data_IF_523249085843
#
_entry.id   IF_523249085843
#
_cell.length_a   1.000
_cell.length_b   1.000
_cell.length_c   1.000
_cell.angle_alpha   90.00
_cell.angle_beta   90.00
_cell.angle_gamma   90.00
#
_symmetry.space_group_name_H-M   'P 1'
#
loop_
_entity.id
_entity.type
_entity.pdbx_description
1 polymer ?
#
# COMPACT_ATOMS: atom_id res chain seq x y z
N UNK A 1 -37.13 9.60 -23.92
CA UNK A 1 -38.49 8.93 -24.98
C UNK A 1 -39.53 9.98 -24.52
N UNK A 2 -40.16 10.28 -25.26
CA UNK A 2 -41.05 11.42 -24.93
C UNK A 2 -42.67 10.94 -24.97
N UNK A 3 -43.25 10.95 -23.41
CA UNK A 3 -44.40 10.11 -23.53
C UNK A 3 -45.60 10.86 -24.15
N UNK A 4 -45.99 11.92 -24.59
CA UNK A 4 -46.78 12.73 -25.39
C UNK A 4 -46.61 12.12 -27.09
N UNK A 5 -46.03 11.61 -27.22
CA UNK A 5 -45.61 11.15 -28.81
C UNK A 5 -45.88 10.21 -28.47
N UNK A 6 -46.57 9.06 -27.73
CA UNK A 6 -46.53 7.48 -27.84
C UNK A 6 -47.57 7.03 -28.52
N UNK A 7 -48.89 7.96 -28.45
CA UNK A 7 -50.15 7.71 -29.20
C UNK A 7 -50.04 7.82 -30.84
N UNK A 8 -49.69 9.15 -31.21
CA UNK A 8 -48.89 9.63 -32.79
C UNK A 8 -48.20 8.52 -33.27
N UNK A 9 -47.08 7.97 -32.40
CA UNK A 9 -46.09 6.89 -32.79
C UNK A 9 -46.89 5.46 -33.55
N UNK A 10 -47.70 5.26 -32.20
CA UNK A 10 -48.59 4.17 -32.13
C UNK A 10 -49.26 4.15 -33.33
N UNK A 11 -50.36 5.01 -33.69
CA UNK A 11 -51.16 5.72 -34.81
C UNK A 11 -50.37 5.09 -35.99
N UNK A 12 -48.79 5.99 -36.37
CA UNK A 12 -47.92 6.18 -37.42
C UNK A 12 -47.64 4.12 -37.63
N UNK A 13 -47.34 3.70 -36.89
CA UNK A 13 -46.85 2.21 -36.84
C UNK A 13 -48.39 1.39 -37.54
N UNK A 14 -48.80 1.82 -36.78
CA UNK A 14 -50.33 0.79 -37.16
C UNK A 14 -50.44 1.10 -38.68
N UNK A 15 -50.97 2.60 -39.35
CA UNK A 15 -51.04 2.43 -40.37
C UNK A 15 -50.09 2.11 -41.55
N UNK A 16 -48.61 2.36 -41.52
CA UNK A 16 -48.17 1.66 -41.96
C UNK A 16 -48.04 0.28 -41.94
N UNK A 17 -48.15 -0.63 -40.85
CA UNK A 17 -48.67 -2.09 -40.83
C UNK A 17 -50.01 -2.17 -42.17
N UNK A 18 -51.10 -1.68 -41.67
CA UNK A 18 -52.03 -1.81 -42.81
C UNK A 18 -51.61 -1.60 -44.28
N UNK A 19 -50.57 -0.26 -44.66
CA UNK A 19 -50.32 0.10 -45.97
C UNK A 19 -49.25 -1.07 -46.70
N UNK A 20 -48.46 -1.38 -45.90
CA UNK A 20 -47.00 -1.93 -46.54
C UNK A 20 -47.78 -3.56 -46.22
N UNK A 21 -48.02 -4.03 -45.49
CA UNK A 21 -48.09 -5.47 -44.61
C UNK A 21 -49.94 -6.02 -44.89
N UNK A 22 -50.92 -4.99 -45.18
CA UNK A 22 -52.18 -5.50 -45.73
C UNK A 22 -53.17 -5.86 -44.91
N UNK A 23 -52.69 -5.02 -43.09
CA UNK A 23 -53.37 -5.55 -42.24
C UNK A 23 -54.19 -5.21 -41.91
N UNK A 24 -55.03 -5.04 -41.04
CA UNK A 24 -56.46 -4.31 -40.25
C UNK A 24 -56.09 -3.81 -38.89
N UNK A 25 -56.27 -2.74 -38.88
CA UNK A 25 -56.07 -2.31 -37.55
C UNK A 25 -57.41 -2.10 -36.33
N UNK A 26 -57.40 -2.95 -35.03
CA UNK A 26 -58.28 -2.52 -34.56
C UNK A 26 -59.09 -1.54 -34.28
N UNK A 27 -60.45 -1.21 -33.47
CA UNK A 27 -60.73 -0.06 -33.12
C UNK A 27 -60.73 0.47 -31.74
N UNK A 28 -60.00 -0.35 -31.32
CA UNK A 28 -60.23 -0.12 -29.90
C UNK A 28 -58.47 0.16 -29.72
N UNK A 29 -57.72 1.34 -28.90
CA UNK A 29 -56.84 1.67 -27.98
C UNK A 29 -56.69 1.49 -26.64
N UNK A 30 -55.74 0.57 -26.29
CA UNK A 30 -55.81 0.65 -25.30
C UNK A 30 -54.63 1.36 -24.36
N UNK A 31 -54.62 2.03 -23.54
CA UNK A 31 -53.97 3.01 -22.86
C UNK A 31 -53.90 3.09 -21.45
N UNK A 32 -52.70 2.80 -20.83
CA UNK A 32 -52.58 2.02 -19.54
C UNK A 32 -51.35 3.33 -18.52
N UNK A 33 -51.58 3.84 -18.29
CA UNK A 33 -50.74 4.91 -17.26
C UNK A 33 -51.12 4.42 -15.89
N UNK A 34 -50.24 4.04 -14.99
CA UNK A 34 -50.31 2.97 -13.84
C UNK A 34 -51.09 4.47 -12.92
N UNK A 35 -49.56 5.82 -13.02
CA UNK A 35 -50.06 6.45 -12.07
C UNK A 35 -50.29 8.22 -12.78
N UNK A 36 -50.55 8.21 -14.12
CA UNK A 36 -50.95 9.71 -14.74
C UNK A 36 -51.67 9.54 -15.50
N UNK A 37 -53.28 9.59 -15.25
CA UNK A 37 -54.59 8.93 -16.32
C UNK A 37 -54.75 10.46 -16.56
N UNK A 38 -54.02 11.74 -16.08
CA UNK A 38 -54.78 13.07 -16.97
C UNK A 38 -53.03 13.73 -17.73
N UNK A 39 -52.32 12.73 -17.94
CA UNK A 39 -51.07 12.75 -19.21
C UNK A 39 -49.92 12.97 -17.90
N UNK A 40 -48.89 12.97 -18.41
CA UNK A 40 -47.63 13.17 -17.83
C UNK A 40 -46.80 14.24 -18.19
N UNK A 41 -46.98 14.93 -16.71
CA UNK A 41 -46.18 16.33 -16.88
C UNK A 41 -45.06 16.35 -15.94
N UNK A 42 -43.72 16.85 -16.45
CA UNK A 42 -42.61 16.96 -15.67
C UNK A 42 -43.12 18.22 -14.53
N UNK A 43 -42.67 18.33 -13.41
CA UNK A 43 -42.94 19.14 -12.32
C UNK A 43 -42.21 20.38 -12.58
N UNK A 44 -42.25 21.46 -12.58
CA UNK A 44 -42.11 22.86 -12.77
C UNK A 44 -40.85 23.11 -11.63
N UNK A 45 -39.47 23.90 -12.25
CA UNK A 45 -38.36 23.47 -11.53
C UNK A 45 -38.11 25.05 -11.09
N UNK A 46 -38.24 25.70 -10.20
CA UNK A 46 -37.31 26.92 -9.52
C UNK A 46 -36.27 27.28 -9.24
N UNK A 47 -35.56 28.04 -10.14
CA UNK A 47 -34.20 28.41 -10.44
C UNK A 47 -34.09 29.88 -10.51
N UNK A 48 -32.88 30.69 -9.72
CA UNK A 48 -32.52 31.73 -9.58
C UNK A 48 -32.11 32.05 -10.74
N UNK A 49 -32.24 33.55 -11.50
CA UNK A 49 -32.07 33.44 -12.93
C UNK A 49 -30.28 33.69 -12.80
N UNK A 50 -29.59 34.20 -11.56
CA UNK A 50 -28.24 34.23 -12.07
C UNK A 50 -27.68 32.85 -11.33
N UNK A 51 -28.16 31.77 -11.30
CA UNK A 51 -27.90 30.35 -10.96
C UNK A 51 -26.55 29.98 -12.19
N UNK A 52 -26.81 29.99 -13.02
CA UNK A 52 -25.86 29.47 -14.24
C UNK A 52 -24.72 30.21 -14.02
N UNK A 53 -24.82 31.57 -13.85
CA UNK A 53 -23.68 32.47 -14.18
C UNK A 53 -22.95 31.97 -12.02
N UNK A 54 -23.47 32.50 -11.82
CA UNK A 54 -22.56 31.59 -10.16
C UNK A 54 -22.27 30.64 -10.17
N UNK A 55 -22.39 29.57 -11.10
CA UNK A 55 -21.96 28.31 -11.08
C UNK A 55 -20.96 28.01 -12.16
N UNK A 56 -20.84 28.92 -13.24
CA UNK A 56 -19.92 28.97 -14.29
C UNK A 56 -18.88 30.09 -13.57
N UNK A 57 -18.81 30.93 -12.57
CA UNK A 57 -17.98 31.81 -12.48
C UNK A 57 -17.84 32.73 -13.74
N UNK A 58 -18.70 33.14 -14.15
CA UNK A 58 -19.16 34.38 -15.67
C UNK A 58 -19.84 35.02 -15.53
N UNK A 59 -20.48 36.46 -15.92
CA UNK A 59 -21.22 37.10 -15.88
C UNK A 59 -21.86 36.74 -17.13
N UNK A 60 -23.13 36.06 -17.77
CA UNK A 60 -23.61 36.47 -18.59
C UNK A 60 -24.82 37.85 -18.93
N UNK A 61 -24.76 37.80 -20.34
CA UNK A 61 -25.27 38.86 -20.46
C UNK A 61 -27.31 38.80 -20.18
N UNK A 62 -27.83 39.57 -19.60
CA UNK A 62 -29.04 39.87 -18.83
C UNK A 62 -30.16 39.14 -19.63
N UNK A 63 -30.60 38.35 -19.21
CA UNK A 63 -32.13 37.43 -19.86
C UNK A 63 -31.37 35.78 -20.47
N UNK A 64 -29.83 35.67 -20.08
CA UNK A 64 -29.49 34.88 -20.87
C UNK A 64 -30.14 33.34 -20.62
N UNK A 65 -30.30 33.08 -19.25
CA UNK A 65 -30.95 31.90 -18.92
C UNK A 65 -32.24 31.60 -18.87
N UNK A 66 -33.33 32.72 -19.69
CA UNK A 66 -34.42 32.70 -20.19
C UNK A 66 -34.15 32.74 -21.71
N UNK A 67 -33.48 32.89 -22.29
CA UNK A 67 -33.57 32.72 -23.56
C UNK A 67 -32.65 31.30 -23.88
N UNK A 68 -31.90 30.59 -23.23
CA UNK A 68 -30.90 29.91 -23.36
C UNK A 68 -32.39 28.32 -23.15
N UNK A 69 -32.94 28.36 -21.97
CA UNK A 69 -34.23 27.54 -21.48
C UNK A 69 -34.76 27.67 -22.29
N UNK A 70 -35.59 28.52 -22.73
CA UNK A 70 -36.63 28.86 -23.88
C UNK A 70 -35.46 27.91 -25.44
N UNK A 71 -35.35 27.96 -25.74
CA UNK A 71 -34.02 27.75 -26.93
C UNK A 71 -34.59 26.21 -26.77
N UNK A 72 -34.07 25.70 -26.03
CA UNK A 72 -34.16 23.90 -25.79
C UNK A 72 -35.22 23.71 -25.38
N UNK A 73 -36.54 24.65 -25.17
CA UNK A 73 -38.24 24.00 -25.48
C UNK A 73 -38.40 24.13 -24.54
N UNK A 74 -38.10 24.64 -23.17
CA UNK A 74 -38.68 24.67 -21.59
C UNK A 74 -39.68 26.03 -21.87
N UNK A 75 -40.61 26.14 -21.15
CA UNK A 75 -41.64 27.63 -20.65
C UNK A 75 -40.91 28.10 -19.61
N UNK A 76 -40.57 29.09 -19.34
CA UNK A 76 -39.86 30.11 -18.37
C UNK A 76 -40.92 31.11 -17.84
N UNK A 77 -40.90 31.29 -16.75
CA UNK A 77 -41.88 32.33 -16.60
C UNK A 77 -41.73 32.52 -15.14
N UNK A 78 -42.00 33.99 -14.56
CA UNK A 78 -41.30 34.81 -13.43
C UNK A 78 -40.24 35.42 -14.11
N UNK A 79 -39.63 36.47 -12.58
CA UNK A 79 -38.18 36.70 -13.06
C UNK A 79 -37.13 36.61 -12.08
N UNK A 80 -37.48 36.29 -10.95
CA UNK A 80 -36.39 35.93 -10.12
C UNK A 80 -37.11 35.32 -8.71
N UNK A 81 -37.46 34.18 -8.02
CA UNK A 81 -36.81 32.84 -8.91
C UNK A 81 -37.44 32.36 -10.38
N UNK A 82 -37.08 32.35 -11.14
CA UNK A 82 -37.65 31.64 -12.13
C UNK A 82 -38.38 30.16 -12.37
N UNK A 83 -39.72 30.34 -12.57
CA UNK A 83 -40.02 28.87 -13.01
C UNK A 83 -40.16 28.42 -13.88
N UNK A 84 -39.45 27.42 -14.06
CA UNK A 84 -39.30 26.40 -15.48
C UNK A 84 -39.67 24.91 -15.90
N UNK A 85 -40.78 25.26 -16.48
CA UNK A 85 -41.60 24.12 -16.75
C UNK A 85 -40.35 23.26 -18.32
N UNK A 86 -40.03 21.89 -18.30
CA UNK A 86 -39.28 21.41 -19.40
C UNK A 86 -40.15 20.54 -20.26
N UNK A 87 -39.81 20.66 -21.66
CA UNK A 87 -40.60 20.55 -22.22
C UNK A 87 -40.57 18.34 -22.08
N UNK A 88 -42.08 17.96 -22.56
CA UNK A 88 -42.08 16.74 -22.54
C UNK A 88 -41.24 15.43 -23.12
N UNK A 89 -40.53 16.01 -24.10
CA UNK A 89 -38.80 15.16 -24.78
C UNK A 89 -37.62 15.56 -23.99
N UNK A 90 -37.91 16.31 -22.47
CA UNK A 90 -36.88 15.94 -21.87
C UNK A 90 -37.12 15.51 -20.06
N UNK A 91 -37.05 14.16 -19.85
CA UNK A 91 -37.22 13.85 -19.11
C UNK A 91 -35.75 13.55 -18.58
N UNK A 92 -34.75 14.06 -18.60
CA UNK A 92 -33.69 14.14 -17.73
C UNK A 92 -33.81 15.33 -16.75
N UNK A 93 -34.45 16.25 -17.43
CA UNK A 93 -34.50 17.56 -16.41
C UNK A 93 -35.65 17.90 -15.51
N UNK A 94 -34.65 17.63 -13.96
CA UNK A 94 -35.56 17.63 -12.94
C UNK A 94 -34.86 18.77 -11.87
N UNK A 95 -33.75 18.91 -11.44
CA UNK A 95 -33.95 19.78 -10.93
C UNK A 95 -32.54 21.19 -11.60
N UNK A 96 -32.44 22.39 -10.60
CA UNK A 96 -32.32 23.00 -11.26
C UNK A 96 -30.50 22.78 -11.82
N UNK A 97 -29.50 22.04 -11.06
CA UNK A 97 -28.02 21.94 -11.85
C UNK A 97 -28.55 21.28 -13.50
N UNK A 98 -29.69 20.36 -13.74
CA UNK A 98 -29.89 20.18 -15.36
C UNK A 98 -30.16 21.61 -15.79
N UNK A 99 -31.15 22.41 -15.32
CA UNK A 99 -30.86 23.56 -16.02
C UNK A 99 -30.11 24.73 -16.22
N UNK A 100 -29.05 24.21 -15.10
CA UNK A 100 -27.56 25.27 -15.19
C UNK A 100 -26.91 24.34 -16.16
N UNK A 101 -26.25 23.09 -16.61
CA UNK A 101 -25.99 22.89 -17.28
C UNK A 101 -26.38 22.78 -18.55
N UNK A 102 -28.10 22.90 -19.24
CA UNK A 102 -28.77 23.37 -19.97
C UNK A 102 -28.14 24.56 -20.62
N UNK A 103 -27.96 25.92 -20.00
CA UNK A 103 -27.69 27.30 -20.29
C UNK A 103 -26.02 27.46 -20.75
N UNK A 104 -25.66 26.58 -19.69
CA UNK A 104 -23.81 26.47 -20.03
C UNK A 104 -23.60 25.57 -21.36
N UNK A 105 -24.09 24.38 -21.45
CA UNK A 105 -24.01 23.95 -22.43
C UNK A 105 -24.17 24.52 -23.89
N UNK A 106 -25.54 25.43 -24.08
CA UNK A 106 -25.29 26.41 -25.06
C UNK A 106 -24.99 27.62 -25.37
N UNK A 107 -24.76 28.06 -24.24
CA UNK A 107 -23.55 29.23 -24.18
C UNK A 107 -22.26 28.90 -24.88
N UNK A 108 -21.69 27.76 -24.33
CA UNK A 108 -20.46 27.27 -24.89
C UNK A 108 -19.55 27.00 -23.55
N UNK A 109 -18.58 25.76 -23.19
CA UNK A 109 -18.18 25.52 -21.79
C UNK A 109 -16.87 26.01 -22.24
N UNK A 110 -16.88 26.43 -23.12
CA UNK A 110 -15.07 27.26 -23.86
C UNK A 110 -14.86 28.51 -23.03
N UNK A 111 -15.95 29.66 -22.97
CA UNK A 111 -16.04 30.74 -22.11
C UNK A 111 -15.82 30.81 -20.78
N UNK A 112 -16.00 29.54 -20.02
CA UNK A 112 -16.01 29.46 -18.36
C UNK A 112 -14.08 29.54 -18.15
N UNK A 113 -13.74 29.72 -16.89
CA UNK A 113 -12.44 30.21 -16.77
C UNK A 113 -11.75 28.90 -16.08
N UNK A 114 -10.88 28.23 -16.55
CA UNK A 114 -9.86 27.46 -15.79
C UNK A 114 -9.16 27.64 -14.64
N UNK A 115 -9.90 28.27 -13.38
CA UNK A 115 -9.45 28.42 -12.02
C UNK A 115 -9.14 27.65 -11.46
N UNK A 116 -7.65 27.30 -11.15
CA UNK A 116 -7.29 26.39 -10.14
C UNK A 116 -7.32 26.71 -8.80
N UNK A 117 -7.74 25.61 -7.90
CA UNK A 117 -8.82 26.26 -6.31
C UNK A 117 -6.98 26.22 -5.78
N UNK A 118 -6.90 27.29 -4.89
CA UNK A 118 -6.18 27.05 -4.18
C UNK A 118 -5.78 26.56 -3.13
N UNK A 119 -5.10 25.28 -2.88
CA UNK A 119 -4.90 24.63 -2.04
C UNK A 119 -4.45 25.22 -0.78
N UNK A 120 -5.69 25.43 0.09
CA UNK A 120 -5.65 25.75 1.78
C UNK A 120 -4.46 25.43 2.06
N UNK A 121 -3.48 26.08 2.70
CA UNK A 121 -2.06 25.91 3.60
C UNK A 121 -2.59 24.84 4.26
N UNK A 122 -1.71 23.92 4.42
CA UNK A 122 -1.98 22.37 5.04
C UNK A 122 -0.79 22.49 5.64
N UNK A 123 -0.99 21.41 7.29
CA UNK A 123 0.10 20.95 7.58
C UNK A 123 1.29 19.97 7.24
N UNK A 124 0.98 20.02 5.54
CA UNK A 124 1.67 19.05 4.70
C UNK A 124 1.68 17.56 5.36
N UNK A 125 2.32 16.28 4.84
CA UNK A 125 2.40 14.92 5.14
C UNK A 125 1.92 14.86 6.69
N UNK A 126 1.17 13.89 6.90
CA UNK A 126 1.68 13.06 8.52
C UNK A 126 2.30 12.62 8.39
N UNK A 127 3.11 12.07 9.73
CA UNK A 127 4.09 11.67 10.11
C UNK A 127 4.16 9.85 9.93
N UNK A 128 2.89 9.30 9.63
CA UNK A 128 2.34 8.31 8.56
C UNK A 128 3.11 8.33 6.74
N UNK A 129 2.08 9.43 6.79
CA UNK A 129 2.63 9.31 5.18
C UNK A 129 3.89 9.76 4.77
N UNK A 130 4.67 10.36 5.84
CA UNK A 130 6.13 11.11 5.63
C UNK A 130 7.10 9.49 6.21
N UNK A 131 6.92 8.71 7.17
CA UNK A 131 7.31 7.42 6.81
C UNK A 131 7.19 6.85 5.26
N UNK A 132 5.79 6.13 5.21
CA UNK A 132 5.70 5.58 3.62
C UNK A 132 6.91 6.13 2.71
N UNK A 133 6.47 7.68 2.57
CA UNK A 133 7.49 7.88 1.65
C UNK A 133 8.85 7.88 1.30
N UNK A 134 9.27 7.82 2.96
CA UNK A 134 10.99 7.73 3.16
C UNK A 134 11.30 6.55 2.64
N UNK A 135 10.38 5.22 3.36
CA UNK A 135 10.69 3.91 3.20
C UNK A 135 10.63 3.69 1.76
N UNK A 136 9.74 3.84 1.11
CA UNK A 136 9.63 4.19 -0.33
C UNK A 136 10.42 4.24 -1.44
N UNK A 137 11.29 5.79 -1.15
CA UNK A 137 12.46 6.42 -1.59
C UNK A 137 14.05 5.78 -1.06
N UNK A 138 14.29 5.38 -0.08
CA UNK A 138 14.64 4.51 0.36
C UNK A 138 15.12 3.18 -0.34
N UNK A 139 14.16 2.90 -0.49
CA UNK A 139 14.21 0.93 -1.29
C UNK A 139 14.58 1.34 -2.47
N UNK A 140 14.07 2.82 -3.43
CA UNK A 140 14.69 2.65 -4.83
C UNK A 140 15.97 3.47 -4.63
N UNK A 141 16.11 3.94 -3.40
CA UNK A 141 17.60 4.69 -3.68
C UNK A 141 18.52 2.91 -3.54
N UNK A 142 18.52 1.93 -2.59
CA UNK A 142 19.04 1.11 -2.66
C UNK A 142 18.69 -0.11 -4.05
N UNK A 143 18.48 0.54 -5.42
CA UNK A 143 18.51 -0.45 -6.01
C UNK A 143 17.25 -1.11 -6.18
N UNK A 144 15.71 -1.24 -5.79
CA UNK A 144 14.23 -1.69 -5.73
C UNK A 144 13.37 -0.76 -6.84
N UNK A 145 12.95 -1.64 -7.56
CA UNK A 145 11.65 -1.04 -8.11
C UNK A 145 10.57 -1.15 -7.48
N UNK A 146 9.86 -0.27 -7.64
CA UNK A 146 8.49 -0.12 -6.87
C UNK A 146 7.21 -0.55 -7.71
N UNK A 147 6.58 -1.77 -7.50
CA UNK A 147 5.05 -2.50 -7.98
C UNK A 147 3.95 -1.82 -7.75
N UNK A 148 3.22 -1.72 -8.19
CA UNK A 148 1.34 -1.53 -7.65
C UNK A 148 0.88 -3.18 -7.55
N UNK A 149 1.24 -4.10 -6.99
CA UNK A 149 0.57 -5.43 -7.13
C UNK A 149 -1.17 -5.37 -6.94
N UNK A 150 -2.19 -6.15 -7.58
CA UNK A 150 -3.39 -5.66 -7.06
C UNK A 150 -3.25 -6.79 -6.04
N UNK A 151 -4.68 -6.35 -5.29
CA UNK A 151 -4.78 -6.80 -3.70
C UNK A 151 -5.82 -8.01 -4.31
N UNK A 152 -5.45 -8.78 -5.24
CA UNK A 152 -6.32 -10.31 -5.20
C UNK A 152 -5.43 -11.12 -5.20
N UNK A 153 -5.72 -12.34 -4.33
CA UNK A 153 -5.44 -13.40 -3.93
C UNK A 153 -5.68 -14.47 -5.55
N UNK A 154 -4.13 -15.23 -6.09
CA UNK A 154 -4.84 -16.18 -7.07
C UNK A 154 -4.82 -17.50 -6.40
N UNK A 155 -6.13 -18.51 -6.83
CA UNK A 155 -6.52 -19.46 -6.43
C UNK A 155 -5.58 -20.47 -5.83
N UNK A 156 -5.43 -20.90 -4.98
CA UNK A 156 -4.60 -22.01 -4.41
C UNK A 156 -3.16 -21.24 -3.87
N UNK A 157 -2.60 -20.49 -3.99
CA UNK A 157 -1.26 -19.76 -3.38
C UNK A 157 -1.09 -20.07 -2.24
N UNK A 158 -1.48 -20.46 -1.24
CA UNK A 158 -1.65 -20.95 -0.06
C UNK A 158 -1.19 -21.90 0.29
N UNK A 159 -1.85 -22.83 -0.76
CA UNK A 159 -1.56 -24.67 -1.02
C UNK A 159 -0.31 -24.57 -1.34
N UNK A 160 -0.13 -24.13 -2.75
CA UNK A 160 1.75 -23.85 -3.18
C UNK A 160 2.67 -23.44 -2.05
N UNK A 161 2.23 -22.69 -1.30
CA UNK A 161 3.58 -22.27 -0.14
C UNK A 161 3.21 -23.54 0.99
N UNK A 162 2.44 -24.37 0.81
CA UNK A 162 2.01 -25.59 2.05
C UNK A 162 1.56 -24.91 3.32
N UNK A 163 1.39 -23.95 3.70
CA UNK A 163 0.65 -23.49 4.51
C UNK A 163 -0.61 -24.25 5.01
N UNK A 164 -0.73 -24.50 6.47
CA UNK A 164 -1.69 -25.50 7.27
C UNK A 164 -2.71 -24.67 7.18
N UNK A 165 -4.03 -25.19 7.49
CA UNK A 165 -5.26 -24.85 7.15
C UNK A 165 -5.91 -23.68 8.38
N UNK A 166 -5.24 -23.50 9.42
CA UNK A 166 -4.67 -22.63 10.42
C UNK A 166 -4.42 -21.69 10.71
N UNK A 167 -3.72 -21.40 9.54
CA UNK A 167 -2.91 -20.46 8.95
C UNK A 167 -3.81 -18.87 9.18
N UNK A 168 -3.28 -18.23 9.96
CA UNK A 168 -3.91 -16.77 9.68
C UNK A 168 -4.57 -16.16 8.36
N UNK A 169 -3.26 -16.22 7.42
CA UNK A 169 -3.30 -15.71 6.15
C UNK A 169 -4.11 -16.39 4.82
N UNK A 170 -4.56 -17.59 5.41
CA UNK A 170 -5.62 -17.74 4.82
C UNK A 170 -7.40 -17.31 4.90
N UNK A 171 -7.06 -17.07 6.21
CA UNK A 171 -8.77 -15.94 6.53
C UNK A 171 -8.49 -14.84 5.51
N UNK A 172 -9.42 -15.09 4.23
CA UNK A 172 -9.60 -14.33 3.58
C UNK A 172 -11.36 -13.75 3.43
N UNK A 173 -11.26 -12.30 2.44
CA UNK A 173 -12.51 -11.61 2.63
C UNK A 173 -12.43 -11.72 1.35
N UNK A 174 -13.70 -12.55 0.47
CA UNK A 174 -14.35 -12.95 -0.46
C UNK A 174 -15.10 -11.86 -1.03
N UNK A 175 -14.92 -11.35 -2.56
CA UNK A 175 -15.67 -10.06 -3.33
C UNK A 175 -16.66 -10.94 -4.22
N UNK A 176 -17.90 -10.50 -3.56
CA UNK A 176 -19.25 -10.88 -4.48
C UNK A 176 -19.05 -11.28 -5.81
N UNK A 177 -18.76 -10.07 -6.41
CA UNK A 177 -18.79 -10.00 -8.23
C UNK A 177 -17.17 -9.43 -8.33
N UNK A 178 -16.27 -10.89 -8.59
CA UNK A 178 -15.33 -10.36 -9.08
C UNK A 178 -14.90 -10.70 -10.18
N UNK A 179 -14.28 -9.18 -11.02
CA UNK A 179 -13.62 -9.20 -12.22
C UNK A 179 -12.90 -10.52 -12.88
N UNK A 180 -11.95 -11.53 -12.46
CA UNK A 180 -11.80 -12.58 -12.25
C UNK A 180 -12.19 -13.63 -11.28
N UNK A 181 -12.92 -15.14 -11.94
CA UNK A 181 -13.28 -15.51 -10.83
C UNK A 181 -12.45 -16.92 -10.07
N UNK A 182 -11.10 -16.57 -10.45
CA UNK A 182 -10.38 -17.52 -9.71
C UNK A 182 -9.22 -16.29 -9.06
N UNK A 183 -9.85 -15.06 -9.15
CA UNK A 183 -8.96 -13.77 -8.29
C UNK A 183 -9.99 -13.12 -7.23
N UNK A 184 -10.95 -14.06 -6.72
CA UNK A 184 -11.73 -13.42 -5.80
C UNK A 184 -11.74 -13.13 -4.65
N UNK A 185 -10.22 -13.17 -4.05
CA UNK A 185 -9.62 -13.16 -2.74
C UNK A 185 -9.15 -11.97 -2.56
N UNK A 186 -9.03 -10.83 -1.21
CA UNK A 186 -8.41 -10.37 -1.05
C UNK A 186 -7.35 -10.29 -0.17
N UNK A 187 -6.12 -9.46 -0.33
CA UNK A 187 -4.84 -9.56 -0.19
C UNK A 187 -4.45 -9.79 1.09
N UNK A 188 -3.91 -11.37 1.97
CA UNK A 188 -3.48 -10.62 3.30
C UNK A 188 -2.72 -11.08 3.49
N UNK A 189 -1.45 -10.74 2.42
CA UNK A 189 0.08 -10.80 2.13
C UNK A 189 0.16 -9.93 0.96
N UNK A 190 1.43 -9.06 1.08
CA UNK A 190 1.72 -8.56 -0.57
C UNK A 190 2.52 -9.49 -1.25
N UNK A 191 3.30 -10.84 -0.48
CA UNK A 191 4.03 -11.58 -1.26
C UNK A 191 3.26 -11.82 -2.60
N UNK A 192 2.01 -12.48 -2.70
CA UNK A 192 1.88 -13.13 -4.03
C UNK A 192 1.97 -12.61 -5.45
N UNK A 193 1.66 -11.36 -4.69
CA UNK A 193 1.47 -10.24 -6.37
C UNK A 193 2.87 -9.56 -6.54
N UNK A 194 3.71 -9.97 -5.46
CA UNK A 194 5.41 -9.27 -5.50
C UNK A 194 5.97 -10.84 -6.30
N UNK A 195 5.74 -12.07 -6.09
CA UNK A 195 6.56 -12.97 -6.51
C UNK A 195 5.87 -13.35 -7.99
N UNK A 196 4.57 -13.37 -8.49
CA UNK A 196 3.94 -12.96 -9.78
C UNK A 196 4.90 -11.94 -10.59
N UNK A 197 4.61 -10.74 -10.52
CA UNK A 197 5.08 -9.48 -10.86
C UNK A 197 7.00 -10.28 -11.38
N UNK A 198 7.62 -10.63 -9.91
CA UNK A 198 8.63 -11.18 -9.82
C UNK A 198 8.86 -12.20 -11.50
N UNK A 199 7.94 -13.66 -11.14
CA UNK A 199 8.23 -14.56 -12.22
C UNK A 199 7.81 -13.72 -13.68
N UNK A 200 6.98 -12.94 -13.99
CA UNK A 200 6.45 -12.09 -15.13
C UNK A 200 7.92 -10.92 -15.56
N UNK A 201 8.82 -10.74 -14.67
CA UNK A 201 10.12 -10.05 -15.12
C UNK A 201 10.45 -10.89 -15.54
N UNK A 202 11.28 -12.13 -14.93
CA UNK A 202 11.84 -13.22 -15.37
C UNK A 202 11.53 -14.07 -16.67
N UNK A 203 10.44 -14.24 -16.73
CA UNK A 203 10.03 -14.72 -17.79
C UNK A 203 10.45 -13.99 -18.82
N UNK A 204 10.25 -12.59 -19.10
CA UNK A 204 10.36 -11.74 -20.22
C UNK A 204 12.34 -11.30 -19.92
N UNK A 205 13.02 -11.97 -19.93
CA UNK A 205 14.57 -11.89 -19.72
C UNK A 205 14.77 -11.18 -18.47
N UNK A 206 14.40 -10.73 -17.60
CA UNK A 206 15.40 -10.08 -16.68
C UNK A 206 15.54 -10.91 -15.40
N UNK A 207 17.05 -11.12 -15.30
CA UNK A 207 17.91 -12.32 -14.90
C UNK A 207 17.92 -11.37 -13.32
N UNK A 208 18.58 -10.39 -12.81
CA UNK A 208 18.69 -9.88 -11.87
C UNK A 208 17.33 -9.11 -11.27
N UNK A 209 16.66 -9.14 -10.50
CA UNK A 209 15.33 -8.43 -10.18
C UNK A 209 15.31 -8.03 -8.84
N UNK A 210 14.34 -7.27 -8.47
CA UNK A 210 15.01 -6.70 -6.97
C UNK A 210 13.62 -5.56 -7.12
N UNK A 211 12.72 -5.97 -6.11
CA UNK A 211 10.99 -5.28 -6.74
C UNK A 211 10.55 -5.22 -5.01
N UNK A 212 9.99 -3.96 -5.24
CA UNK A 212 8.67 -4.19 -3.58
C UNK A 212 7.26 -3.21 -4.22
N UNK A 213 7.21 -3.24 -3.06
CA UNK A 213 5.32 -2.61 -2.85
C UNK A 213 5.14 -2.26 -1.67
N UNK A 214 4.57 -1.05 -1.23
CA UNK A 214 4.14 -0.44 -0.40
C UNK A 214 2.36 -0.17 -0.15
N UNK A 215 1.86 -1.68 0.24
CA UNK A 215 0.12 -1.29 -0.05
C UNK A 215 -0.07 -1.64 0.81
N UNK A 216 -1.75 -1.53 1.41
CA UNK A 216 -2.68 -2.10 2.48
C UNK A 216 -2.61 -3.78 2.04
N UNK A 217 -3.21 -4.44 3.19
CA UNK A 217 -3.46 -6.07 3.05
C UNK A 217 -4.62 -6.02 3.48
N UNK A 218 -5.30 -7.28 3.37
CA UNK A 218 -7.04 -7.48 4.25
C UNK A 218 -7.35 -8.45 5.06
N UNK A 219 -7.38 -7.65 6.25
CA UNK A 219 -7.52 -8.95 7.56
C UNK A 219 -8.32 -8.86 8.12
N UNK A 220 -9.24 -10.02 8.40
CA UNK A 220 -10.81 -9.99 8.61
C UNK A 220 -10.54 -10.49 10.28
N UNK A 221 -11.77 -9.88 10.89
CA UNK A 221 -11.84 -9.65 12.13
C UNK A 221 -12.82 -10.37 12.58
N UNK A 222 -13.55 -10.87 13.89
CA UNK A 222 -14.38 -11.39 14.33
C UNK A 222 -15.87 -10.52 14.00
N UNK A 223 -15.60 -9.26 13.92
CA UNK A 223 -16.48 -8.46 13.93
C UNK A 223 -16.58 -7.88 12.59
N UNK A 224 -16.05 -8.68 11.49
CA UNK A 224 -15.73 -8.59 10.03
C UNK A 224 -17.21 -9.15 9.06
N UNK A 225 -18.10 -8.46 8.84
CA UNK A 225 -19.50 -9.14 8.38
C UNK A 225 -20.26 -8.40 7.36
N UNK A 226 -20.40 -8.88 5.97
CA UNK A 226 -21.49 -8.36 5.40
C UNK A 226 -22.31 -7.08 6.04
N UNK A 227 -22.51 -6.15 5.53
CA UNK A 227 -23.62 -5.29 6.33
C UNK A 227 -25.13 -5.53 5.29
N UNK A 228 -25.95 -4.90 5.97
CA UNK A 228 -26.82 -4.64 5.10
C UNK A 228 -27.21 -3.14 4.56
N UNK A 229 -28.13 -3.62 3.96
CA UNK A 229 -28.25 -2.49 2.72
C UNK A 229 -29.10 -1.08 3.18
N UNK A 230 -28.14 0.07 3.33
CA UNK A 230 -28.57 1.37 4.18
C UNK A 230 -29.61 1.72 3.35
N UNK A 231 -30.74 2.64 3.79
CA UNK A 231 -31.36 3.13 2.80
C UNK A 231 -30.42 4.76 2.05
N UNK A 232 -30.74 4.61 0.88
CA UNK A 232 -29.50 5.75 0.01
C UNK A 232 -30.84 6.90 0.11
N UNK A 233 -32.25 7.22 0.46
CA UNK A 233 -32.93 8.46 0.28
C UNK A 233 -32.93 8.88 1.79
N UNK A 234 -32.01 8.87 2.26
CA UNK A 234 -31.76 9.53 3.77
C UNK A 234 -29.98 9.19 3.62
N UNK A 235 -29.62 10.05 4.51
CA UNK A 235 -28.11 10.33 5.61
C UNK A 235 -28.15 9.12 6.28
N UNK A 236 -27.51 8.10 6.33
CA UNK A 236 -27.30 7.90 7.72
C UNK A 236 -27.07 7.89 8.69
N UNK A 237 -27.72 7.27 9.83
CA UNK A 237 -27.58 7.79 11.24
C UNK A 237 -26.16 7.36 11.81
N UNK A 238 -25.61 7.96 12.79
CA UNK A 238 -24.38 7.46 13.34
C UNK A 238 -24.17 6.27 13.81
N UNK A 239 -24.84 5.93 14.19
CA UNK A 239 -25.47 4.72 14.66
C UNK A 239 -25.00 3.37 13.93
N UNK A 240 -25.35 3.89 12.15
CA UNK A 240 -25.16 3.41 11.52
C UNK A 240 -24.01 3.08 10.64
N UNK A 241 -23.67 4.09 10.86
CA UNK A 241 -21.98 4.61 10.12
C UNK A 241 -20.65 4.02 11.02
N UNK A 242 -21.39 4.42 12.43
CA UNK A 242 -20.67 3.22 13.39
C UNK A 242 -20.59 1.60 13.08
N UNK A 243 -21.79 1.18 12.82
CA UNK A 243 -21.56 -0.14 12.44
C UNK A 243 -21.30 -0.78 11.63
N UNK A 244 -21.30 0.05 10.22
CA UNK A 244 -20.53 0.20 8.75
C UNK A 244 -19.19 -0.25 9.20
N UNK A 245 -18.28 0.94 9.68
CA UNK A 245 -16.83 1.32 10.58
C UNK A 245 -16.40 -0.09 11.24
N UNK A 246 -17.18 -0.47 12.02
CA UNK A 246 -16.92 -2.02 12.99
C UNK A 246 -17.15 -3.25 12.20
N UNK A 247 -18.11 -3.16 10.95
CA UNK A 247 -17.55 -4.24 10.24
C UNK A 247 -16.70 -4.17 9.01
N UNK A 248 -15.93 -3.26 9.08
CA UNK A 248 -14.79 -3.36 8.42
C UNK A 248 -13.87 -4.52 8.57
N UNK A 249 -12.91 -5.22 7.60
CA UNK A 249 -11.68 -5.68 7.99
C UNK A 249 -10.15 -5.17 8.42
N UNK A 250 -9.02 -5.00 8.91
CA UNK A 250 -8.33 -4.48 9.41
C UNK A 250 -7.89 -4.36 7.99
N UNK A 251 -7.26 -3.29 7.36
CA UNK A 251 -6.45 -2.76 6.58
C UNK A 251 -4.75 -2.52 6.68
N UNK A 252 -4.19 -2.96 7.13
CA UNK A 252 -3.01 -1.94 7.86
C UNK A 252 -1.85 -1.87 6.77
N UNK A 253 -1.27 -1.32 6.48
CA UNK A 253 -0.09 -0.85 5.51
C UNK A 253 1.39 -2.20 5.81
N UNK A 254 1.62 -2.66 4.90
CA UNK A 254 2.63 -3.17 4.70
C UNK A 254 4.17 -2.84 3.66
N UNK A 255 4.82 -3.21 3.81
CA UNK A 255 5.84 -3.56 3.36
C UNK A 255 6.35 -4.61 2.24
N UNK A 256 6.59 -5.06 1.43
CA UNK A 256 6.80 -6.21 0.63
C UNK A 256 8.30 -5.89 -0.18
N UNK A 257 9.06 -6.80 -0.26
CA UNK A 257 10.24 -6.74 -0.68
C UNK A 257 10.65 -8.41 -1.52
N UNK A 258 10.84 -8.23 -2.94
CA UNK A 258 11.21 -9.38 -3.46
C UNK A 258 12.69 -9.49 -4.38
N UNK A 259 13.67 -10.22 -4.05
CA UNK A 259 14.74 -10.53 -4.90
C UNK A 259 15.29 -11.67 -5.43
N UNK A 260 16.06 -11.46 -6.80
CA UNK A 260 16.92 -12.63 -7.11
C UNK A 260 17.92 -12.31 -7.87
N UNK A 261 18.44 -13.56 -8.80
CA UNK A 261 19.27 -13.30 -9.51
C UNK A 261 20.68 -12.85 -8.78
N UNK A 262 21.67 -11.95 -8.99
CA UNK A 262 22.67 -11.31 -8.96
C UNK A 262 22.66 -9.88 -8.22
N UNK A 263 23.22 -9.79 -6.93
CA UNK A 263 23.28 -8.90 -6.00
C UNK A 263 24.25 -7.82 -6.86
N UNK A 264 25.21 -8.07 -7.14
CA UNK A 264 26.35 -7.17 -7.68
C UNK A 264 26.39 -7.81 -9.16
N UNK A 265 26.54 -6.96 -10.18
CA UNK A 265 26.96 -7.47 -11.32
C UNK A 265 28.59 -7.70 -11.26
N UNK A 266 28.63 -8.98 -12.29
CA UNK A 266 30.25 -9.03 -12.96
C UNK A 266 30.83 -8.00 -13.40
N UNK A 267 31.78 -7.70 -13.20
CA UNK A 267 33.01 -6.67 -13.87
C UNK A 267 34.38 -6.40 -13.56
N UNK A 268 35.13 -5.28 -13.59
CA UNK A 268 36.38 -4.85 -13.24
C UNK A 268 36.88 -5.76 -11.45
N UNK A 269 35.68 -5.15 -11.11
CA UNK A 269 35.69 -5.55 -9.66
C UNK A 269 35.77 -7.05 -9.01
N UNK A 270 35.00 -8.13 -10.22
CA UNK A 270 34.80 -9.33 -9.72
C UNK A 270 33.97 -10.46 -10.49
N UNK A 271 33.65 -11.20 -9.80
CA UNK A 271 32.97 -12.20 -10.47
C UNK A 271 31.39 -11.87 -10.51
N UNK A 272 31.07 -10.90 -9.48
CA UNK A 272 29.98 -10.79 -8.98
C UNK A 272 29.08 -11.71 -8.06
N UNK A 273 28.02 -11.52 -7.63
CA UNK A 273 27.58 -12.15 -6.19
C UNK A 273 26.28 -11.96 -6.03
N UNK A 274 25.71 -13.38 -6.04
CA UNK A 274 24.79 -13.95 -6.03
C UNK A 274 23.22 -13.42 -4.96
N UNK A 275 22.23 -12.99 -5.40
CA UNK A 275 21.42 -12.71 -3.77
C UNK A 275 21.39 -13.88 -2.64
N UNK A 276 21.47 -13.21 -1.89
CA UNK A 276 21.29 -14.33 -0.39
C UNK A 276 20.68 -13.56 0.76
N UNK A 277 20.21 -14.60 1.72
CA UNK A 277 19.83 -13.94 3.18
C UNK A 277 19.65 -12.64 3.39
N UNK A 278 20.83 -12.35 3.40
CA UNK A 278 21.93 -11.09 3.95
C UNK A 278 21.32 -9.76 3.39
N UNK A 279 20.72 -10.15 2.01
CA UNK A 279 20.45 -9.02 1.03
C UNK A 279 18.93 -8.44 1.82
N UNK A 280 18.07 -9.93 2.20
CA UNK A 280 17.00 -9.43 2.16
C UNK A 280 17.41 -8.45 3.79
N UNK A 281 17.85 -9.46 4.84
CA UNK A 281 18.37 -8.52 6.07
C UNK A 281 18.77 -7.20 5.86
N UNK A 282 19.82 -6.65 4.89
CA UNK A 282 19.86 -5.66 4.67
C UNK A 282 18.99 -4.64 3.78
N UNK A 283 17.55 -5.41 3.34
CA UNK A 283 16.49 -4.59 3.29
C UNK A 283 15.67 -4.08 4.11
N UNK A 284 15.51 -5.00 5.30
CA UNK A 284 15.39 -4.27 6.16
C UNK A 284 15.79 -3.64 7.34
N UNK A 285 17.16 -3.33 7.17
CA UNK A 285 17.73 -2.22 7.28
C UNK A 285 17.58 -0.61 6.80
N UNK A 286 17.25 -0.99 5.92
CA UNK A 286 16.99 0.32 4.90
C UNK A 286 15.97 0.59 4.90
N UNK A 287 15.17 -0.32 5.24
CA UNK A 287 13.26 -0.16 5.82
C UNK A 287 13.56 0.57 7.54
N UNK A 288 14.03 0.14 8.24
CA UNK A 288 14.36 0.47 9.71
C UNK A 288 14.76 2.14 9.57
N UNK A 289 16.23 2.19 8.96
CA UNK A 289 16.59 3.53 8.81
C UNK A 289 15.58 4.66 8.27
N UNK A 290 15.32 3.87 6.85
CA UNK A 290 13.91 4.68 6.95
C UNK A 290 12.63 5.37 7.92
N UNK A 291 12.38 4.33 8.57
CA UNK A 291 11.55 4.46 9.51
C UNK A 291 12.10 5.34 10.96
N UNK A 292 13.30 5.37 10.85
CA UNK A 292 14.01 5.99 11.97
C UNK A 292 14.50 4.73 12.77
N UNK A 293 14.43 3.66 13.03
CA UNK A 293 14.70 3.01 14.23
C UNK A 293 15.70 1.50 13.63
N UNK A 294 15.86 0.68 14.56
CA UNK A 294 16.41 -0.01 14.07
C UNK A 294 15.92 -1.00 14.33
N UNK A 295 15.34 -2.73 13.91
CA UNK A 295 14.87 -3.89 14.13
C UNK A 295 16.03 -4.67 14.55
N UNK A 296 15.59 -5.57 15.32
CA UNK A 296 16.15 -6.74 15.91
C UNK A 296 16.19 -8.49 14.99
N UNK A 297 16.90 -8.82 14.51
CA UNK A 297 16.34 -10.43 13.62
C UNK A 297 17.05 -11.34 14.58
N UNK A 298 15.72 -12.26 14.81
CA UNK A 298 15.84 -13.33 15.17
C UNK A 298 15.56 -14.66 14.31
N UNK A 299 16.09 -15.53 14.79
CA UNK A 299 16.69 -16.45 13.33
C UNK A 299 14.74 -17.04 14.43
N UNK A 300 14.25 -17.52 12.64
CA UNK A 300 12.90 -18.17 12.77
C UNK A 300 12.77 -19.49 11.68
N UNK A 301 11.45 -20.00 12.01
CA UNK A 301 10.86 -21.01 10.84
C UNK A 301 9.72 -20.44 10.58
N UNK A 302 9.42 -19.54 9.69
CA UNK A 302 8.06 -19.51 9.26
C UNK A 302 8.27 -19.71 7.60
N UNK A 303 6.60 -20.29 7.02
CA UNK A 303 6.35 -20.08 5.85
C UNK A 303 6.27 -19.08 5.17
N UNK A 304 6.73 -18.29 3.71
CA UNK A 304 6.94 -19.14 2.90
C UNK A 304 8.38 -19.46 2.62
N UNK A 305 9.15 -19.09 3.73
CA UNK A 305 10.81 -18.79 3.84
C UNK A 305 11.27 -20.64 4.34
N UNK A 306 12.60 -20.24 3.84
CA UNK A 306 13.29 -21.79 4.17
C UNK A 306 13.97 -21.58 5.97
N UNK A 307 13.69 -22.52 6.94
CA UNK A 307 13.78 -22.41 8.75
C UNK A 307 15.26 -22.49 8.65
N UNK A 308 16.09 -22.86 7.73
CA UNK A 308 17.49 -22.29 7.88
C UNK A 308 18.15 -20.92 7.72
N UNK A 309 17.26 -19.90 7.11
CA UNK A 309 17.29 -18.73 5.96
C UNK A 309 16.41 -18.02 6.07
N UNK A 310 15.43 -17.91 7.92
CA UNK A 310 14.79 -16.95 7.93
C UNK A 310 14.72 -16.18 9.46
N UNK A 311 14.38 -15.00 9.21
CA UNK A 311 14.62 -14.16 10.14
C UNK A 311 13.36 -13.89 10.65
N UNK A 312 12.79 -13.64 11.92
CA UNK A 312 11.48 -12.66 12.09
C UNK A 312 12.38 -11.56 13.10
N UNK A 313 11.63 -10.57 12.23
CA UNK A 313 11.98 -8.87 12.36
C UNK A 313 10.72 -8.23 13.43
N UNK A 314 11.84 -8.05 14.40
CA UNK A 314 11.12 -7.40 15.55
C UNK A 314 11.19 -5.95 15.66
N UNK A 315 10.18 -5.49 16.91
CA UNK A 315 10.31 -4.08 17.13
C UNK A 315 10.68 -3.95 18.56
N UNK A 316 11.33 -4.16 19.66
CA UNK A 316 11.49 -4.80 21.04
C UNK A 316 10.99 -6.06 21.49
N UNK A 317 9.79 -6.38 22.03
CA UNK A 317 9.23 -7.86 21.55
C UNK A 317 8.35 -8.17 21.05
N UNK A 318 7.70 -6.98 20.04
CA UNK A 318 6.63 -7.43 19.15
C UNK A 318 7.26 -7.70 17.40
N UNK A 319 6.72 -8.98 17.50
CA UNK A 319 7.10 -9.10 15.70
C UNK A 319 6.51 -8.23 14.45
N UNK A 320 6.78 -8.22 13.88
CA UNK A 320 6.77 -6.96 12.55
C UNK A 320 6.56 -7.53 11.65
N UNK A 321 7.52 -8.75 11.51
CA UNK A 321 7.42 -9.29 10.05
C UNK A 321 8.78 -10.10 9.97
N UNK A 322 8.71 -11.06 8.89
CA UNK A 322 9.82 -11.98 8.45
C UNK A 322 10.61 -11.51 7.01
N UNK A 323 12.25 -11.92 7.36
CA UNK A 323 12.53 -11.62 6.03
C UNK A 323 13.64 -13.01 5.88
N UNK A 324 13.94 -13.26 4.69
CA UNK A 324 15.14 -14.10 4.15
C UNK A 324 14.97 -15.09 2.82
N UNK A 325 15.29 -16.05 2.91
CA UNK A 325 15.25 -16.88 1.50
C UNK A 325 14.35 -17.58 1.21
N UNK A 326 13.06 -18.07 0.19
CA UNK A 326 12.54 -18.53 0.09
C UNK A 326 12.62 -19.99 0.48
N UNK A 327 11.72 -20.88 0.78
CA UNK A 327 11.62 -22.18 0.85
C UNK A 327 11.59 -22.88 -0.53
N UNK A 328 12.73 -24.47 -1.04
CA UNK A 328 13.10 -24.86 -2.14
C UNK A 328 11.66 -25.54 -2.70
N UNK A 329 10.64 -25.88 -1.52
CA UNK A 329 9.65 -26.73 -2.24
C UNK A 329 8.72 -25.16 -2.96
N UNK A 330 8.61 -23.75 -2.14
CA UNK A 330 7.81 -23.00 -2.47
C UNK A 330 8.33 -22.37 -3.58
N UNK A 331 9.69 -22.10 -4.07
CA UNK A 331 10.44 -22.29 -5.46
C UNK A 331 9.92 -22.83 -6.50
N UNK A 332 9.78 -23.95 -5.56
CA UNK A 332 9.54 -24.71 -6.87
C UNK A 332 8.33 -24.97 -7.44
N UNK A 333 7.19 -25.22 -6.76
CA UNK A 333 5.90 -24.73 -7.30
C UNK A 333 5.49 -23.82 -7.51
N UNK A 334 5.78 -22.36 -6.88
CA UNK A 334 5.86 -21.18 -7.72
C UNK A 334 6.30 -20.40 -9.09
N UNK A 335 7.21 -21.51 -9.48
CA UNK A 335 7.80 -21.31 -10.70
C UNK A 335 9.44 -20.23 -10.46
N UNK A 336 9.68 -19.90 -9.02
CA UNK A 336 10.85 -18.70 -9.11
C UNK A 336 12.01 -19.19 -9.39
N UNK A 337 12.73 -18.12 -9.69
CA UNK A 337 14.55 -18.98 -9.05
C UNK A 337 14.98 -19.09 -8.26
N UNK A 338 15.93 -19.66 -8.73
CA UNK A 338 16.47 -20.48 -7.26
C UNK A 338 17.12 -19.61 -6.23
N UNK A 339 17.07 -19.66 -4.94
CA UNK A 339 17.81 -18.54 -4.35
C UNK A 339 16.78 -17.45 -3.82
N UNK A 340 15.87 -17.05 -4.26
CA UNK A 340 14.56 -16.26 -4.09
C UNK A 340 15.06 -15.75 -2.69
N UNK A 341 14.84 -14.24 -2.07
CA UNK A 341 14.98 -13.95 -1.30
C UNK A 341 13.51 -13.15 -0.98
N UNK A 342 12.97 -12.67 0.05
CA UNK A 342 11.65 -12.34 0.38
C UNK A 342 11.89 -11.47 1.66
N UNK A 343 11.23 -10.25 2.13
CA UNK A 343 10.98 -9.64 3.01
C UNK A 343 9.08 -9.34 3.34
N UNK A 344 8.77 -9.41 4.09
CA UNK A 344 7.11 -8.87 4.47
C UNK A 344 7.05 -7.92 5.67
N UNK A 345 7.05 -6.94 5.82
CA UNK A 345 6.54 -6.26 7.25
C UNK A 345 5.44 -5.10 7.25
N UNK A 346 4.61 -5.09 8.51
CA UNK A 346 3.43 -4.42 8.88
C UNK A 346 4.36 -3.20 9.59
N UNK A 347 3.82 -2.39 9.01
CA UNK A 347 4.43 -0.92 9.25
C UNK A 347 3.17 -0.60 9.94
N UNK A 348 2.31 -0.68 10.43
CA UNK A 348 1.32 -0.05 11.52
C UNK A 348 1.47 -0.63 12.36
N UNK A 349 2.49 -1.85 12.62
CA UNK A 349 2.65 -2.43 14.15
C UNK A 349 4.27 -1.83 14.00
N UNK A 350 4.87 -0.84 13.27
CA UNK A 350 6.08 0.05 13.69
C UNK A 350 5.85 1.20 14.52
N UNK A 351 6.31 1.68 15.55
CA UNK A 351 5.86 2.90 16.52
C UNK A 351 6.30 3.99 15.05
N UNK A 352 5.86 5.22 15.05
CA UNK A 352 6.38 6.05 14.67
C UNK A 352 7.27 6.95 15.20
N UNK A 353 8.19 7.22 14.83
CA UNK A 353 9.45 8.02 15.30
C UNK A 353 9.69 9.67 14.56
N UNK A 354 8.69 10.71 15.20
CA UNK A 354 8.73 12.00 14.74
C UNK A 354 9.72 12.77 14.38
N UNK A 355 11.03 12.30 15.73
CA UNK A 355 12.12 13.23 15.20
C UNK A 355 12.91 11.87 16.19
N UNK A 356 14.32 12.11 15.52
CA UNK A 356 15.16 11.24 15.79
C UNK A 356 16.37 12.49 16.54
N UNK A 357 16.48 11.33 17.41
CA UNK A 357 17.58 12.03 18.54
C UNK A 357 19.56 12.90 17.71
N UNK A 358 19.14 13.45 17.90
CA UNK A 358 20.76 14.26 18.05
C UNK A 358 21.54 13.33 17.90
N UNK A 359 22.60 12.81 16.80
CA UNK A 359 23.65 11.86 17.47
C UNK A 359 24.17 12.73 18.67
N UNK A 360 25.21 12.13 19.64
CA UNK A 360 25.94 12.74 20.82
C UNK A 360 27.44 12.82 19.83
N UNK A 361 28.03 14.27 19.45
CA UNK A 361 29.18 14.20 19.19
C UNK A 361 30.84 14.67 20.10
N UNK A 362 31.21 14.20 20.17
CA UNK A 362 32.81 14.39 21.00
C UNK A 362 33.64 14.94 20.63
N UNK A 363 34.32 16.30 20.78
CA UNK A 363 35.30 16.62 19.98
C UNK A 363 36.25 16.02 20.78
N UNK A 364 36.60 14.99 21.74
CA UNK A 364 37.70 14.48 21.99
C UNK A 364 38.14 13.20 21.02
N UNK A 365 39.07 12.42 20.70
CA UNK A 365 39.78 11.76 20.13
C UNK A 365 39.41 10.25 20.64
N UNK A 366 38.87 9.33 19.40
CA UNK A 366 38.91 7.96 19.91
C UNK A 366 40.01 6.87 20.09
N UNK A 367 39.92 6.32 20.90
CA UNK A 367 40.86 5.19 20.43
C UNK A 367 40.16 4.02 20.23
N UNK A 368 41.04 3.23 19.35
CA UNK A 368 40.72 1.88 18.42
C UNK A 368 41.34 0.98 19.13
N UNK A 369 40.60 -0.07 19.09
CA UNK A 369 40.93 -1.35 19.49
C UNK A 369 40.33 -2.48 19.32
N UNK A 370 41.06 -3.72 18.59
CA UNK A 370 40.57 -4.53 17.67
C UNK A 370 40.77 -6.21 18.51
N UNK A 371 39.77 -7.21 19.05
CA UNK A 371 39.83 -8.16 19.50
C UNK A 371 38.95 -9.19 18.68
N UNK A 372 39.54 -10.67 18.72
CA UNK A 372 39.07 -11.94 17.97
C UNK A 372 38.72 -12.91 19.38
N UNK A 373 37.42 -13.15 18.84
CA UNK A 373 36.92 -14.38 19.85
C UNK A 373 36.37 -15.49 18.84
N UNK A 374 36.41 -16.23 19.75
CA UNK A 374 36.28 -17.62 19.05
C UNK A 374 35.04 -18.12 19.81
N UNK A 375 34.20 -18.77 19.05
CA UNK A 375 32.65 -19.14 19.51
C UNK A 375 32.12 -20.76 18.76
N UNK A 376 31.08 -21.15 19.01
CA UNK A 376 30.85 -22.45 18.71
C UNK A 376 29.84 -21.90 16.92
N UNK A 377 29.68 -22.88 16.30
CA UNK A 377 29.21 -21.92 14.70
C UNK A 377 27.83 -21.58 14.97
N UNK A 378 26.98 -21.87 15.48
CA UNK A 378 26.02 -21.44 15.95
C UNK A 378 25.33 -20.55 16.56
N UNK A 379 26.19 -19.69 17.71
CA UNK A 379 26.13 -18.48 18.08
C UNK A 379 26.43 -17.60 17.25
N UNK A 380 24.97 -17.08 17.51
CA UNK A 380 24.73 -15.76 16.01
C UNK A 380 25.93 -14.75 16.95
N UNK A 381 26.60 -13.67 15.35
CA UNK A 381 27.31 -12.87 15.59
C UNK A 381 27.30 -12.03 16.45
N UNK A 382 25.27 -11.42 15.99
CA UNK A 382 24.72 -10.37 16.83
C UNK A 382 24.83 -10.62 18.26
N UNK A 383 24.60 -11.49 18.81
CA UNK A 383 24.22 -12.20 20.32
C UNK A 383 26.07 -11.82 20.59
N UNK A 384 27.20 -12.01 19.96
CA UNK A 384 28.33 -11.46 20.74
C UNK A 384 28.15 -10.39 20.38
N UNK A 385 28.41 -9.34 19.86
CA UNK A 385 27.80 -7.99 19.35
C UNK A 385 27.58 -7.53 20.32
N UNK A 386 26.11 -8.09 20.89
CA UNK A 386 25.65 -7.29 21.82
C UNK A 386 25.69 -7.31 23.47
N UNK A 387 26.94 -8.45 23.64
CA UNK A 387 27.30 -9.15 24.66
C UNK A 387 28.63 -8.31 24.96
N UNK A 388 29.52 -7.69 23.67
CA UNK A 388 30.61 -6.75 24.19
C UNK A 388 30.20 -5.47 24.17
N UNK A 389 29.18 -5.13 23.44
CA UNK A 389 28.53 -3.61 23.54
C UNK A 389 28.11 -3.53 25.12
N UNK A 390 27.26 -4.27 26.04
CA UNK A 390 27.16 -4.57 27.21
C UNK A 390 28.37 -4.45 28.56
N UNK A 391 29.09 -5.41 27.86
CA UNK A 391 30.52 -5.34 28.73
C UNK A 391 31.13 -3.60 28.99
N UNK A 392 31.54 -3.23 27.56
CA UNK A 392 32.28 -2.47 27.24
C UNK A 392 31.26 -1.23 27.75
N UNK A 393 30.01 -0.97 28.18
CA UNK A 393 29.78 0.39 28.54
C UNK A 393 29.20 1.41 27.23
N UNK A 394 29.34 2.97 28.89
CA UNK A 394 29.15 3.63 27.70
C UNK A 394 30.55 4.21 27.03
N UNK A 395 31.39 3.73 27.48
CA UNK A 395 32.69 4.03 26.45
C UNK A 395 32.71 3.75 24.91
N UNK A 396 32.24 2.92 24.78
CA UNK A 396 32.46 2.52 23.62
C UNK A 396 31.04 2.93 22.52
N UNK A 397 31.50 3.94 21.67
CA UNK A 397 31.05 4.14 20.23
C UNK A 397 30.23 3.74 19.68
N UNK A 398 31.50 2.66 19.28
CA UNK A 398 30.94 1.74 17.59
C UNK A 398 31.71 0.49 18.26
N UNK A 399 31.07 -0.58 17.66
CA UNK A 399 31.56 -2.20 17.44
C UNK A 399 31.15 -2.96 16.02
N UNK A 400 32.23 -3.10 15.56
CA UNK A 400 32.08 -3.36 14.10
C UNK A 400 32.77 -4.20 13.62
N UNK A 401 31.82 -5.83 13.56
CA UNK A 401 32.28 -7.30 12.40
C UNK A 401 33.23 -7.15 11.84
N UNK A 402 34.09 -7.50 11.24
CA UNK A 402 34.94 -6.81 10.00
C UNK A 402 35.79 -8.16 9.28
N UNK A 403 35.82 -9.62 10.27
CA UNK A 403 36.11 -10.91 9.26
C UNK A 403 35.52 -11.77 10.48
N UNK A 404 34.84 -13.24 9.97
CA UNK A 404 34.59 -13.97 10.10
C UNK A 404 35.34 -15.21 9.81
N UNK A 405 36.27 -15.95 10.23
CA UNK A 405 36.91 -17.16 10.20
C UNK A 405 36.68 -18.75 10.39
N UNK A 406 36.43 -19.45 9.66
CA UNK A 406 35.92 -20.91 9.78
C UNK A 406 37.14 -21.74 8.86
N UNK A 407 38.16 -22.06 10.29
CA UNK A 407 39.04 -23.03 9.36
C UNK A 407 39.62 -23.76 10.75
N UNK A 408 40.49 -25.06 10.23
CA UNK A 408 40.89 -25.76 11.02
C UNK A 408 41.42 -25.32 12.33
N UNK A 409 42.28 -24.11 12.15
CA UNK A 409 42.91 -23.36 13.90
C UNK A 409 42.27 -23.27 14.52
N UNK A 410 40.83 -23.34 14.49
CA UNK A 410 39.84 -22.78 15.63
C UNK A 410 39.29 -24.59 16.25
N UNK A 411 39.46 -25.29 15.58
CA UNK A 411 38.57 -26.48 15.94
C UNK A 411 37.00 -26.60 15.22
N UNK A 412 36.90 -27.55 14.86
CA UNK A 412 35.94 -28.17 13.93
C UNK A 412 34.05 -27.56 15.27
N UNK A 413 33.63 -27.23 14.34
CA UNK A 413 31.99 -26.54 14.94
C UNK A 413 32.44 -25.32 15.20
N UNK A 414 33.42 -24.69 15.11
CA UNK A 414 33.81 -23.14 15.57
C UNK A 414 34.09 -22.07 14.27
N UNK A 415 33.92 -21.09 15.06
CA UNK A 415 33.96 -19.86 14.22
C UNK A 415 34.98 -18.82 15.09
N UNK A 416 35.78 -18.02 14.21
CA UNK A 416 36.52 -16.48 15.40
C UNK A 416 36.06 -15.42 14.54
N UNK A 417 35.19 -14.73 15.02
CA UNK A 417 34.78 -13.40 14.80
C UNK A 417 36.13 -12.36 15.44
N UNK A 418 36.39 -11.39 14.30
CA UNK A 418 36.79 -9.96 14.47
C UNK A 418 36.08 -8.67 14.60
N UNK A 419 36.09 -8.09 15.76
CA UNK A 419 35.53 -7.04 16.06
C UNK A 419 36.40 -5.71 16.46
N UNK A 420 36.44 -4.89 15.40
CA UNK A 420 36.92 -3.44 15.94
C UNK A 420 36.39 -2.66 16.66
N UNK A 421 36.61 -2.09 17.83
CA UNK A 421 36.17 -1.34 18.80
C UNK A 421 36.64 -0.11 18.80
N UNK A 422 35.53 1.26 18.69
CA UNK A 422 35.46 2.34 19.07
C UNK A 422 35.42 2.85 20.57
N UNK A 423 36.29 3.42 21.07
CA UNK A 423 36.29 3.75 22.42
C UNK A 423 36.15 4.96 22.13
N UNK A 424 35.41 6.17 23.17
CA UNK A 424 35.66 7.66 23.23
C UNK A 424 34.44 7.76 24.30
N UNK A 425 35.08 8.99 25.25
CA UNK A 425 34.51 9.51 26.14
C UNK A 425 33.96 11.11 25.45
N UNK A 426 32.54 11.32 26.59
CA UNK A 426 32.04 12.59 26.10
C UNK A 426 32.66 13.44 26.76
N UNK A 427 33.46 14.05 27.29
CA UNK A 427 33.83 15.06 28.08
C UNK A 427 35.26 14.91 28.07
N UNK A 428 36.40 13.79 27.65
CA UNK A 428 37.62 14.16 28.18
C UNK A 428 38.34 13.23 26.48
N UNK A 429 39.35 13.14 27.02
CA UNK A 429 40.38 12.19 26.10
C UNK A 429 40.76 11.26 26.45
N UNK A 430 40.34 10.11 26.28
CA UNK A 430 40.80 8.62 27.24
C UNK A 430 42.10 8.06 26.53
N UNK A 431 42.23 7.21 27.87
CA UNK A 431 43.86 6.92 27.56
C UNK A 431 43.67 5.21 27.35
N UNK A 432 44.54 4.73 27.37
CA UNK A 432 44.82 3.58 26.37
C UNK A 432 44.64 2.28 27.94
N UNK A 433 44.73 2.52 28.91
CA UNK A 433 44.46 2.01 30.03
C UNK A 433 42.70 2.13 30.46
N UNK A 434 42.21 2.99 29.96
CA UNK A 434 40.61 3.10 30.07
C UNK A 434 39.89 2.33 29.14
N UNK A 435 40.39 2.76 27.89
CA UNK A 435 39.81 1.69 26.54
C UNK A 435 40.40 0.24 26.97
N UNK A 436 41.48 -0.33 27.53
CA UNK A 436 41.58 -1.60 27.36
C UNK A 436 40.68 -2.05 28.56
N UNK A 437 40.64 -1.48 29.83
CA UNK A 437 39.55 -2.04 30.83
C UNK A 437 38.31 -1.90 29.95
N UNK A 438 37.83 -1.36 29.44
CA UNK A 438 36.66 -1.43 29.04
C UNK A 438 36.45 -3.01 27.94
N UNK A 439 37.41 -2.47 27.20
CA UNK A 439 37.79 -3.93 25.98
C UNK A 439 37.63 -5.24 26.88
N UNK A 440 38.50 -4.99 27.89
CA UNK A 440 38.20 -6.42 29.11
C UNK A 440 37.26 -6.83 29.41
N UNK A 441 36.47 -5.81 29.59
CA UNK A 441 34.84 -5.68 30.30
C UNK A 441 34.21 -6.35 29.08
N UNK A 442 34.37 -6.27 28.30
CA UNK A 442 33.95 -6.35 26.52
C UNK A 442 33.69 -8.18 26.04
N UNK A 443 35.11 -8.40 27.06
CA UNK A 443 35.77 -9.60 26.52
C UNK A 443 34.86 -10.74 27.51
N UNK A 444 35.23 -10.11 28.70
CA UNK A 444 34.78 -10.72 29.67
C UNK A 444 33.39 -11.22 29.97
N UNK A 445 31.82 -10.24 29.40
CA UNK A 445 30.60 -10.30 29.12
C UNK A 445 30.41 -11.19 27.64
N UNK A 446 31.29 -11.33 27.00
CA UNK A 446 30.96 -12.18 25.90
C UNK A 446 31.55 -13.59 26.30
N UNK A 447 32.57 -13.78 26.81
CA UNK A 447 32.96 -15.07 27.81
C UNK A 447 31.77 -15.73 28.36
N UNK A 448 30.82 -14.66 29.34
CA UNK A 448 29.85 -15.06 30.45
C UNK A 448 28.72 -15.15 29.95
N UNK A 449 28.35 -14.66 28.62
CA UNK A 449 26.71 -14.03 28.07
C UNK A 449 27.31 -15.71 26.69
N UNK A 450 28.11 -15.94 25.68
CA UNK A 450 27.94 -16.55 24.42
C UNK A 450 28.81 -17.43 24.80
N UNK A 451 30.47 -17.83 25.90
CA UNK A 451 31.13 -18.87 25.69
C UNK A 451 31.97 -18.71 24.78
N UNK A 452 32.30 -16.71 24.67
CA UNK A 452 33.91 -16.42 23.78
C UNK A 452 35.03 -16.83 24.29
N UNK A 453 35.47 -17.06 23.56
CA UNK A 453 37.14 -16.67 23.70
C UNK A 453 38.30 -16.13 23.55
N UNK A 454 38.51 -15.46 23.82
CA UNK A 454 39.43 -14.72 23.42
C UNK A 454 40.69 -15.24 22.43
N UNK A 455 40.63 -14.73 21.62
CA UNK A 455 41.92 -15.52 20.38
C UNK A 455 42.85 -14.79 20.95
N UNK A 456 44.00 -14.85 21.46
CA UNK A 456 45.44 -14.68 21.04
C UNK A 456 46.49 -14.20 19.68
#
# INVERSE_FOLDING_TARGET
>A
MDPAISVAALDRCATLLAEIAGGTVAPTLTDWRADHRDGWSQPAIEIAADLPDRTAGVEYPTGTTVRRLTQVGASVTGTDPLTVTPPSWRPDLWQPADLVEEVLRVEGLEVIPSVLPTAPAGRGLTAVQKRRRAIGKSLALAGFVEILPTPFLPAGVFDAWGLGPEDSRRSVVTVLNPLEADRSQLATTLLPGLLEALVRNVSRGAADVALYAVAQVVEPTEQTRAVERIPIDRRPTDEEIAGLDASLPRQPQHVGVVLTGLRELAGPWGPGRRVEAADAFEAVRVIGRAAGMEFTLRAAAELPWHPGRCAEVLVGDTTVGYAGQLHPAVVERCGLPKGTCAVELDLDAVPIVERLPAPRVSPFPAVFQDISVVVDADVAAAAVVEAVRAGAGELLEDVRLFDVYTGSQIGEGRKSLALALRFRAADRTLTEDEASAARDAAVAAASERVGAILRG
#
